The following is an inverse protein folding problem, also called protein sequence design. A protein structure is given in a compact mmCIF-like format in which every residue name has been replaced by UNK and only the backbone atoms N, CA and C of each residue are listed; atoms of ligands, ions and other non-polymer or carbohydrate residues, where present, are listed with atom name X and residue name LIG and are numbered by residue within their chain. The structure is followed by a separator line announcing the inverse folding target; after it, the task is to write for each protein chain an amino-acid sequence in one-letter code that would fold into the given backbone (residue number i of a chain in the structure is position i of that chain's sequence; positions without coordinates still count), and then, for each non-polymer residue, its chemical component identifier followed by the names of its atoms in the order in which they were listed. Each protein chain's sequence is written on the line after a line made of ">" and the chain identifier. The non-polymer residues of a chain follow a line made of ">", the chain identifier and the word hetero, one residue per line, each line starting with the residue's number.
data_IF_314416429705
#
_entry.id   IF_314416429705
#
_cell.length_a   1.000
_cell.length_b   1.000
_cell.length_c   1.000
_cell.angle_alpha   90.00
_cell.angle_beta   90.00
_cell.angle_gamma   90.00
#
_symmetry.space_group_name_H-M   'P 1'
#
loop_
_entity.id
_entity.type
_entity.pdbx_description
1 polymer ?
#
# COMPACT_ATOMS: atom_id res chain seq x y z
N UNK A 1 37.11 -27.83 -3.46
CA UNK A 1 36.10 -27.09 -2.50
C UNK A 1 35.49 -26.16 -2.78
N UNK A 2 34.34 -25.83 -3.20
CA UNK A 2 33.61 -24.48 -3.82
C UNK A 2 32.78 -24.36 -2.51
N UNK A 3 33.28 -23.29 -1.63
CA UNK A 3 32.25 -21.87 -1.25
C UNK A 3 31.78 -21.49 -1.17
N UNK A 4 30.29 -22.27 -1.60
CA UNK A 4 29.01 -21.19 -2.05
C UNK A 4 29.04 -19.90 -1.12
N UNK A 5 28.99 -18.62 -1.23
CA UNK A 5 28.22 -18.00 -1.00
C UNK A 5 27.35 -17.21 -0.79
N UNK A 6 25.84 -17.64 -0.24
CA UNK A 6 24.82 -17.81 -0.40
C UNK A 6 24.03 -16.42 0.17
N UNK A 7 24.23 -14.95 -1.50
CA UNK A 7 23.28 -14.21 -1.37
C UNK A 7 22.20 -14.49 -0.74
N UNK A 8 21.96 -13.33 0.49
CA UNK A 8 20.84 -13.12 0.92
C UNK A 8 20.26 -11.98 -0.10
N UNK A 9 19.52 -12.32 -0.72
CA UNK A 9 18.99 -10.88 -1.39
C UNK A 9 17.55 -10.18 -0.46
N UNK A 10 18.02 -9.22 0.17
CA UNK A 10 17.23 -8.35 1.33
C UNK A 10 16.71 -7.22 0.21
N UNK A 11 14.99 -7.50 0.49
CA UNK A 11 14.06 -6.47 -0.61
C UNK A 11 14.01 -5.22 0.40
N UNK A 12 15.11 -4.70 -0.04
CA UNK A 12 14.80 -3.30 0.72
C UNK A 12 14.65 -1.99 -0.19
N UNK A 13 13.14 -1.46 -0.39
CA UNK A 13 12.33 -0.84 -0.72
C UNK A 13 11.88 0.32 0.29
N UNK A 14 11.86 0.28 1.48
CA UNK A 14 11.58 0.88 2.43
C UNK A 14 12.59 2.23 2.75
N UNK A 15 13.80 1.40 3.08
CA UNK A 15 15.39 2.12 3.40
C UNK A 15 15.40 3.28 2.81
N UNK A 16 15.31 3.33 1.42
CA UNK A 16 15.70 3.96 -0.21
C UNK A 16 14.85 4.77 -0.17
N UNK A 17 13.61 5.11 0.30
CA UNK A 17 12.49 5.86 -0.25
C UNK A 17 12.94 7.41 1.55
N UNK A 18 13.15 6.64 2.73
CA UNK A 18 13.50 7.72 3.71
C UNK A 18 14.37 8.62 3.26
N UNK A 19 15.77 8.05 2.70
CA UNK A 19 16.83 8.53 2.35
C UNK A 19 16.59 9.76 1.24
N UNK A 20 15.88 9.24 -0.05
CA UNK A 20 15.40 9.89 -1.11
C UNK A 20 14.88 11.33 -0.80
N UNK A 21 13.76 11.30 0.26
CA UNK A 21 12.90 12.01 0.75
C UNK A 21 13.96 13.45 1.61
N UNK A 22 14.33 12.74 2.25
CA UNK A 22 15.31 13.36 2.89
C UNK A 22 16.48 14.57 2.05
N UNK A 23 16.95 13.92 0.96
CA UNK A 23 17.69 14.73 -0.26
C UNK A 23 16.91 15.52 -0.72
N UNK A 24 15.50 15.30 -1.19
CA UNK A 24 14.88 16.22 -1.74
C UNK A 24 14.25 17.86 -0.60
N UNK A 25 13.82 17.39 0.54
CA UNK A 25 14.00 18.43 1.52
C UNK A 25 15.48 19.32 1.87
N UNK A 26 16.44 18.49 1.55
CA UNK A 26 17.59 19.40 2.01
C UNK A 26 17.57 20.31 1.23
N UNK A 27 17.85 19.92 -0.39
CA UNK A 27 17.86 20.69 -1.79
C UNK A 27 16.82 21.67 -1.77
N UNK A 28 15.74 21.36 -1.99
CA UNK A 28 14.60 22.59 -1.47
C UNK A 28 14.77 23.74 -0.41
N UNK A 29 15.48 23.49 0.74
CA UNK A 29 16.10 24.50 1.75
C UNK A 29 17.32 25.20 1.36
N UNK A 30 18.57 24.27 0.20
CA UNK A 30 20.08 24.92 0.31
C UNK A 30 19.73 25.81 -0.98
N UNK A 31 20.60 27.21 -0.41
CA UNK A 31 20.30 28.43 -1.58
C UNK A 31 21.36 27.97 -2.57
N UNK A 32 22.12 26.49 -2.64
CA UNK A 32 23.90 26.33 -3.04
C UNK A 32 23.14 26.60 -4.51
N UNK A 33 24.49 25.86 -5.40
CA UNK A 33 24.53 26.02 -6.73
C UNK A 33 24.09 24.55 -7.01
N UNK A 34 23.31 24.55 -8.31
CA UNK A 34 22.60 23.40 -8.78
C UNK A 34 23.90 21.78 -9.16
N UNK A 35 25.41 22.85 -9.53
CA UNK A 35 26.71 21.88 -9.89
C UNK A 35 27.11 21.26 -8.32
N UNK A 36 26.72 22.07 -6.73
CA UNK A 36 27.39 21.89 -5.94
C UNK A 36 26.22 20.80 -5.29
N UNK A 37 25.29 20.89 -6.04
CA UNK A 37 23.95 19.72 -4.86
C UNK A 37 24.17 18.33 -5.90
N UNK A 38 24.13 18.88 -7.03
CA UNK A 38 24.93 17.51 -8.16
C UNK A 38 26.25 16.90 -7.59
N UNK A 39 27.55 17.47 -6.92
CA UNK A 39 28.00 16.47 -6.83
C UNK A 39 28.30 16.03 -5.17
N UNK A 40 27.56 16.90 -4.20
CA UNK A 40 27.57 16.31 -3.13
C UNK A 40 26.41 15.19 -3.14
N UNK A 41 25.11 15.00 -3.65
CA UNK A 41 24.60 13.83 -3.80
C UNK A 41 24.58 12.60 -4.73
N UNK A 42 25.71 13.36 -6.01
CA UNK A 42 25.85 12.30 -7.04
C UNK A 42 24.20 12.51 -7.99
N UNK A 43 23.50 13.58 -8.50
CA UNK A 43 23.04 13.71 -8.53
C UNK A 43 22.42 14.40 -9.93
N UNK A 44 21.80 13.63 -11.06
CA UNK A 44 21.57 14.26 -12.37
C UNK A 44 21.06 15.67 -11.95
N UNK A 45 21.88 16.71 -12.52
CA UNK A 45 21.80 18.50 -12.15
C UNK A 45 20.39 18.78 -12.68
N UNK A 46 19.58 17.84 -13.96
CA UNK A 46 18.23 17.72 -14.00
C UNK A 46 17.03 17.23 -12.91
N UNK A 47 17.91 16.38 -11.97
CA UNK A 47 16.74 16.15 -11.29
C UNK A 47 16.97 17.13 -10.05
N UNK A 48 18.60 17.83 -9.53
CA UNK A 48 17.91 18.93 -8.75
C UNK A 48 17.13 20.55 -8.72
N UNK A 49 17.54 20.60 -10.18
CA UNK A 49 16.66 21.42 -10.91
C UNK A 49 14.90 21.30 -10.76
N UNK A 50 14.61 20.20 -11.14
CA UNK A 50 13.24 19.24 -11.18
C UNK A 50 12.58 19.43 -9.46
N UNK A 51 13.55 19.22 -8.45
CA UNK A 51 13.53 18.99 -7.15
C UNK A 51 13.20 20.35 -6.54
N UNK A 52 14.01 21.43 -7.06
CA UNK A 52 13.82 22.42 -6.51
C UNK A 52 12.52 23.41 -6.76
N UNK A 53 12.25 23.32 -8.01
CA UNK A 53 11.43 23.97 -8.28
C UNK A 53 10.12 23.02 -8.31
N UNK A 54 9.65 21.96 -7.76
CA UNK A 54 8.75 21.70 -6.65
C UNK A 54 8.29 22.34 -5.30
N UNK A 55 6.88 22.19 -5.15
CA UNK A 55 6.10 23.31 -4.16
C UNK A 55 6.08 21.97 -3.02
N UNK A 56 5.49 21.10 -3.10
CA UNK A 56 6.12 19.84 -2.32
C UNK A 56 6.88 18.38 -2.55
N UNK A 57 7.41 17.45 -1.37
CA UNK A 57 8.08 16.78 -1.37
C UNK A 57 7.70 15.43 -1.05
N UNK A 58 6.56 15.49 -0.67
CA UNK A 58 5.32 14.25 -0.51
C UNK A 58 5.28 13.30 -1.67
N UNK A 59 5.35 12.29 -1.63
CA UNK A 59 4.89 11.74 -2.50
C UNK A 59 3.29 11.49 -2.71
N UNK A 60 2.90 12.04 -3.61
CA UNK A 60 1.67 12.14 -3.96
C UNK A 60 1.11 10.42 -4.36
N UNK A 61 -0.31 10.58 -4.28
CA UNK A 61 -0.80 9.36 -4.93
C UNK A 61 -1.37 8.86 -6.52
N UNK A 62 -0.11 8.05 -7.71
CA UNK A 62 -0.55 8.22 -8.34
C UNK A 62 -1.56 7.63 -8.77
N UNK A 63 -2.93 8.30 -9.05
CA UNK A 63 -3.93 7.83 -9.91
C UNK A 63 -4.86 9.24 -8.75
N UNK A 64 -6.39 8.54 -9.23
CA UNK A 64 -7.71 8.89 -8.93
C UNK A 64 -8.24 9.33 -7.04
N UNK A 65 -8.03 9.87 -7.25
CA UNK A 65 -8.02 9.96 -5.41
C UNK A 65 -9.65 9.00 -4.70
N UNK A 66 -10.71 9.32 -5.73
CA UNK A 66 -11.55 8.07 -5.54
C UNK A 66 -11.61 7.18 -6.44
N UNK A 67 -11.41 5.74 -6.30
CA UNK A 67 -11.29 4.64 -7.45
C UNK A 67 -13.07 4.37 -7.35
N UNK A 68 -13.74 5.58 -7.82
CA UNK A 68 -15.60 5.43 -7.73
C UNK A 68 -15.92 5.16 -9.14
N UNK A 69 -16.83 4.39 -9.38
CA UNK A 69 -17.07 3.92 -10.87
C UNK A 69 -18.04 4.63 -11.31
N UNK A 70 -17.97 5.69 -12.29
CA UNK A 70 -18.91 6.59 -12.77
C UNK A 70 -20.64 6.28 -12.81
N UNK A 71 -20.73 5.24 -12.68
CA UNK A 71 -22.21 4.87 -12.63
C UNK A 71 -22.90 3.88 -12.19
N UNK A 72 -22.25 3.66 -10.49
CA UNK A 72 -23.21 3.15 -9.47
C UNK A 72 -23.13 4.23 -8.59
N UNK A 73 -24.29 4.55 -7.77
CA UNK A 73 -24.96 5.52 -6.67
C UNK A 73 -23.70 4.57 -5.95
N UNK A 74 -23.58 5.43 -4.29
CA UNK A 74 -22.62 4.80 -3.11
C UNK A 74 -23.38 3.98 -2.55
N UNK A 75 -24.84 4.45 -2.44
CA UNK A 75 -26.14 3.23 -1.86
C UNK A 75 -26.14 2.15 -2.61
N UNK A 76 -25.80 1.87 -4.08
CA UNK A 76 -25.84 0.83 -4.75
C UNK A 76 -24.72 -0.02 -4.24
N UNK A 77 -23.33 0.44 -4.29
CA UNK A 77 -22.29 -0.09 -3.42
C UNK A 77 -22.54 -0.89 -2.25
N UNK A 78 -22.82 -0.40 -1.22
CA UNK A 78 -23.39 -0.29 0.20
C UNK A 78 -24.34 -1.36 0.07
N UNK A 79 -25.42 -1.40 -0.82
CA UNK A 79 -26.65 -2.45 -0.62
C UNK A 79 -25.62 -3.70 -1.26
N UNK A 80 -25.12 -3.86 -2.32
CA UNK A 80 -24.49 -4.91 -3.29
C UNK A 80 -23.31 -5.26 -2.10
N UNK A 81 -22.93 -4.85 -1.29
CA UNK A 81 -21.74 -5.59 -0.49
C UNK A 81 -22.28 -5.59 0.75
N UNK A 82 -23.40 -5.34 1.05
CA UNK A 82 -24.25 -5.89 2.39
C UNK A 82 -24.53 -7.22 1.72
N UNK A 83 -25.12 -6.99 0.81
CA UNK A 83 -26.20 -8.31 0.02
C UNK A 83 -25.05 -9.70 -0.17
N UNK A 84 -23.85 -9.21 -0.81
CA UNK A 84 -22.51 -10.30 -0.27
C UNK A 84 -22.34 -10.94 0.86
N UNK A 85 -22.02 -9.77 1.82
CA UNK A 85 -21.50 -10.33 3.37
C UNK A 85 -22.74 -11.28 3.52
N UNK A 86 -24.47 -10.92 3.76
CA UNK A 86 -25.52 -11.25 3.97
C UNK A 86 -25.54 -13.04 3.19
N UNK A 87 -25.30 -13.38 2.18
CA UNK A 87 -26.06 -14.21 1.69
C UNK A 87 -24.96 -15.45 1.27
N UNK A 88 -23.82 -15.33 1.11
CA UNK A 88 -22.71 -16.33 1.27
C UNK A 88 -23.00 -16.73 -0.27
N UNK A 89 -24.03 -16.36 -1.50
CA UNK A 89 -23.93 -16.99 -2.83
C UNK A 89 -22.67 -17.05 -3.10
N UNK A 90 -23.23 -17.83 -4.85
CA UNK A 90 -21.93 -17.56 -5.45
C UNK A 90 -22.14 -16.38 -6.37
N UNK A 91 -21.32 -15.71 -6.88
CA UNK A 91 -20.99 -14.65 -7.92
C UNK A 91 -21.96 -14.11 -7.98
N UNK A 92 -21.99 -15.02 -9.36
CA UNK A 92 -23.42 -15.04 -10.22
C UNK A 92 -24.56 -14.87 -10.16
N UNK A 93 -24.84 -15.84 -8.86
CA UNK A 93 -26.32 -15.87 -8.12
C UNK A 93 -26.75 -14.72 -7.80
N UNK A 94 -25.88 -13.92 -6.96
CA UNK A 94 -25.58 -12.56 -6.73
C UNK A 94 -26.16 -11.56 -7.53
N UNK A 95 -24.95 -11.85 -9.12
CA UNK A 95 -25.28 -10.83 -9.56
C UNK A 95 -27.02 -10.80 -10.38
N UNK A 96 -27.94 -12.04 -10.58
CA UNK A 96 -29.21 -12.57 -10.87
C UNK A 96 -29.66 -11.51 -9.84
N UNK A 97 -29.56 -11.67 -8.54
CA UNK A 97 -30.47 -11.46 -7.62
C UNK A 97 -30.48 -9.80 -7.89
N UNK A 98 -29.49 -9.23 -7.95
CA UNK A 98 -28.83 -7.58 -8.03
C UNK A 98 -29.32 -7.09 -9.17
N UNK A 99 -28.99 -7.76 -10.26
CA UNK A 99 -29.81 -7.24 -11.51
C UNK A 99 -30.92 -6.68 -12.17
N UNK A 100 -31.72 -7.07 -10.56
CA UNK A 100 -33.51 -7.07 -10.74
C UNK A 100 -33.71 -5.66 -10.06
N UNK A 101 -32.48 -5.16 -9.34
CA UNK A 101 -33.06 -3.85 -8.25
C UNK A 101 -32.33 -2.71 -9.28
N UNK A 102 -31.10 -3.04 -9.79
CA UNK A 102 -29.91 -2.28 -10.00
C UNK A 102 -30.09 -2.97 -11.77
N UNK A 103 -30.60 -2.02 -13.09
CA UNK A 103 -30.57 -2.46 -13.88
C UNK A 103 -29.46 -2.57 -14.85
N UNK A 104 -28.14 -1.12 -14.47
CA UNK A 104 -27.40 -1.21 -15.23
C UNK A 104 -26.11 -1.69 -14.33
N UNK A 105 -26.11 -2.73 -13.72
CA UNK A 105 -25.28 -3.42 -12.91
C UNK A 105 -24.27 -4.11 -13.97
N UNK A 106 -23.43 -4.71 -14.17
CA UNK A 106 -22.63 -5.66 -14.85
C UNK A 106 -22.02 -6.00 -14.50
N UNK A 107 -21.65 -7.86 -15.14
CA UNK A 107 -21.20 -9.08 -13.92
C UNK A 107 -19.61 -8.54 -13.52
N UNK A 108 -18.70 -7.48 -15.10
CA UNK A 108 -17.91 -7.01 -14.15
C UNK A 108 -17.03 -5.91 -13.17
N UNK A 109 -18.30 -5.14 -13.05
CA UNK A 109 -18.81 -4.30 -12.09
C UNK A 109 -18.72 -4.51 -10.68
N UNK A 110 -19.69 -5.55 -10.57
CA UNK A 110 -19.61 -6.80 -9.32
C UNK A 110 -18.61 -7.37 -9.19
N UNK A 111 -17.73 -8.12 -9.82
CA UNK A 111 -16.26 -8.30 -9.59
C UNK A 111 -15.31 -7.18 -9.29
N UNK A 112 -15.27 -6.11 -9.60
CA UNK A 112 -14.66 -4.85 -9.31
C UNK A 112 -14.59 -4.18 -8.11
N UNK A 113 -15.95 -4.40 -7.93
CA UNK A 113 -16.80 -3.49 -6.27
C UNK A 113 -16.12 -5.13 -5.22
N UNK A 114 -16.46 -6.48 -5.68
CA UNK A 114 -16.15 -6.93 -4.69
C UNK A 114 -13.78 -6.60 -4.19
N UNK A 115 -13.85 -6.88 -5.60
CA UNK A 115 -12.06 -6.77 -5.43
C UNK A 115 -11.69 -5.58 -4.21
N UNK A 116 -12.21 -4.56 -4.92
CA UNK A 116 -11.84 -3.18 -4.07
C UNK A 116 -12.31 -3.08 -3.13
N UNK A 117 -13.34 -3.78 -2.69
CA UNK A 117 -13.92 -4.01 -1.01
C UNK A 117 -12.96 -5.34 0.13
N UNK A 118 -12.62 -5.65 -0.83
CA UNK A 118 -11.81 -6.88 -0.21
C UNK A 118 -10.31 -6.45 0.13
N UNK A 119 -9.89 -5.32 -0.96
CA UNK A 119 -8.65 -4.76 -0.96
C UNK A 119 -8.41 -3.52 0.11
N UNK A 120 -9.85 -3.18 0.51
CA UNK A 120 -9.97 -1.95 1.45
C UNK A 120 -9.71 -2.65 2.91
N UNK A 121 -10.83 -3.96 2.65
CA UNK A 121 -10.96 -4.67 3.94
C UNK A 121 -9.38 -5.19 4.19
N UNK A 122 -8.59 -5.45 3.61
CA UNK A 122 -7.00 -6.33 3.58
C UNK A 122 -6.61 -5.13 4.31
N UNK A 123 -6.63 -3.53 3.46
CA UNK A 123 -5.68 -2.47 3.84
C UNK A 123 -5.82 -2.13 5.17
N UNK A 124 -7.19 -2.31 5.87
CA UNK A 124 -7.46 -1.88 7.19
C UNK A 124 -7.16 -2.92 7.97
N UNK A 125 -6.85 -3.96 7.69
CA UNK A 125 -6.21 -5.33 8.47
C UNK A 125 -4.75 -5.20 8.65
N UNK A 126 -3.77 -4.68 7.45
CA UNK A 126 -2.27 -5.33 7.03
C UNK A 126 -2.01 -3.36 7.86
N UNK A 127 -2.57 -2.75 8.21
CA UNK A 127 -1.98 -1.64 9.39
C UNK A 127 -1.47 -2.27 10.67
N UNK A 128 0.41 -2.31 10.77
CA UNK A 128 0.38 -2.50 11.78
C UNK A 128 0.03 -1.51 12.75
N UNK A 129 0.17 -2.13 14.36
CA UNK A 129 -0.54 -1.00 15.32
C UNK A 129 0.65 -0.42 15.07
N UNK A 130 0.20 1.23 14.51
CA UNK A 130 1.13 2.24 14.90
C UNK A 130 2.22 2.29 16.58
N UNK A 131 2.92 1.78 16.93
CA UNK A 131 3.54 1.87 18.11
C UNK A 131 3.80 3.33 18.53
N UNK A 132 3.20 3.95 19.58
CA UNK A 132 3.20 4.98 20.52
C UNK A 132 4.27 3.93 21.26
N UNK A 133 5.71 4.29 21.33
CA UNK A 133 6.41 4.04 21.74
C UNK A 133 5.71 4.28 23.45
N UNK A 134 5.02 3.09 23.87
CA UNK A 134 5.61 2.63 25.21
C UNK A 134 6.15 1.30 25.16
N UNK A 135 7.41 1.08 26.12
CA UNK A 135 7.94 0.00 25.72
C UNK A 135 7.38 -1.30 26.73
N UNK A 136 6.36 -2.00 26.04
CA UNK A 136 5.60 -3.09 26.55
C UNK A 136 6.83 -4.30 26.42
N UNK A 137 7.43 -4.69 27.70
CA UNK A 137 8.14 -5.65 27.86
C UNK A 137 7.60 -6.75 27.30
N UNK A 138 7.85 -7.16 26.25
CA UNK A 138 7.03 -8.58 25.75
C UNK A 138 8.16 -9.43 25.41
N UNK A 139 8.04 -10.37 26.29
CA UNK A 139 8.66 -11.55 26.50
C UNK A 139 9.01 -12.01 25.22
N UNK A 140 10.68 -11.98 25.10
CA UNK A 140 10.92 -13.40 23.74
C UNK A 140 10.64 -14.67 23.68
N UNK A 141 10.33 -14.99 22.51
CA UNK A 141 9.80 -16.46 22.09
C UNK A 141 11.08 -17.22 22.61
N UNK A 142 10.55 -17.77 23.72
CA UNK A 142 11.64 -19.29 24.05
C UNK A 142 12.55 -19.82 22.90
N UNK A 143 13.25 -19.84 23.09
CA UNK A 143 14.50 -20.44 21.96
C UNK A 143 14.22 -21.89 22.11
N UNK A 144 13.35 -22.74 21.15
CA UNK A 144 13.40 -24.16 20.61
C UNK A 144 14.32 -24.59 19.87
N UNK A 145 14.59 -25.53 20.14
CA UNK A 145 15.71 -26.88 18.95
C UNK A 145 14.30 -27.15 18.04
N UNK A 146 14.83 -27.22 16.84
CA UNK A 146 14.68 -27.37 15.24
C UNK A 146 13.80 -28.81 16.00
N UNK A 147 12.34 -28.99 15.32
CA UNK A 147 11.22 -29.70 15.77
C UNK A 147 9.80 -29.69 16.44
N UNK A 148 10.54 -28.04 17.58
CA UNK A 148 9.12 -28.11 18.20
C UNK A 148 7.81 -27.34 17.17
N UNK A 149 6.96 -27.62 16.87
CA UNK A 149 5.94 -26.75 16.77
C UNK A 149 4.52 -25.96 18.10
N UNK A 150 4.96 -24.76 18.02
CA UNK A 150 4.43 -24.05 19.19
C UNK A 150 2.27 -23.98 18.47
N UNK A 151 1.51 -24.60 19.36
CA UNK A 151 0.04 -24.31 18.90
C UNK A 151 -0.78 -23.58 19.94
N UNK A 152 -1.17 -22.10 19.63
CA UNK A 152 -1.91 -21.73 20.72
C UNK A 152 -3.38 -21.74 19.90
N UNK A 153 -4.11 -22.33 20.90
CA UNK A 153 -5.60 -22.99 20.99
C UNK A 153 -6.46 -21.90 21.29
#
# INVERSE_FOLDING_TARGET
>A
MVHGTRKVHGSSTSSTRQGHHAIQKDIQRSSASIAELSHRYNLNPKMVRKWRHRSSVEDERMGPKQPSSTSLSDLEEVAAITFRHTTWLALNDCFFALQRFISHLTRSRLHWLHWLHWLHWRHSISQLPRQTDEATDKPSFKHYSIGHLHMDI
#
